data_IF_646384501313
#
_entry.id   IF_646384501313
#
_cell.length_a   1.000
_cell.length_b   1.000
_cell.length_c   1.000
_cell.angle_alpha   90.00
_cell.angle_beta   90.00
_cell.angle_gamma   90.00
#
_symmetry.space_group_name_H-M   'P 1'
#
loop_
_entity.id
_entity.type
_entity.pdbx_description
1 polymer ?
#
# COMPACT_ATOMS: atom_id res chain seq x y z
N UNK A 1 -11.53 -25.06 4.02
CA UNK A 1 -12.23 -22.97 4.06
C UNK A 1 -11.43 -22.59 4.68
N UNK A 2 -11.05 -21.10 4.69
CA UNK A 2 -10.07 -20.26 5.58
C UNK A 2 -11.35 -19.42 6.28
N UNK A 3 -11.47 -19.35 7.94
CA UNK A 3 -11.88 -18.24 8.26
C UNK A 3 -12.23 -16.99 7.59
N UNK A 4 -13.50 -16.51 7.46
CA UNK A 4 -13.52 -15.62 6.78
C UNK A 4 -13.12 -13.98 8.00
N UNK A 5 -12.22 -13.29 7.01
CA UNK A 5 -11.69 -11.74 8.34
C UNK A 5 -12.09 -10.47 7.59
N UNK A 6 -12.09 -9.71 8.74
CA UNK A 6 -12.11 -7.63 8.45
C UNK A 6 -11.65 -6.98 8.47
N UNK A 7 -11.05 -6.07 7.71
CA UNK A 7 -9.93 -5.41 7.62
C UNK A 7 -10.08 -4.42 8.86
N UNK A 8 -9.27 -3.77 9.81
CA UNK A 8 -9.27 -3.26 10.73
C UNK A 8 -10.16 -1.46 9.77
N UNK A 9 -9.25 -1.26 8.92
CA UNK A 9 -9.42 -0.26 8.13
C UNK A 9 -10.03 -0.09 6.95
N UNK A 10 -10.91 0.68 6.55
CA UNK A 10 -11.29 0.58 4.77
C UNK A 10 -11.21 1.71 3.93
N UNK A 11 -11.35 2.87 4.51
CA UNK A 11 -11.20 4.24 4.30
C UNK A 11 -9.22 4.48 4.17
N UNK A 12 -8.29 4.67 3.03
CA UNK A 12 -7.35 5.31 2.65
C UNK A 12 -7.06 6.51 3.62
N UNK A 13 -5.95 6.28 4.59
CA UNK A 13 -5.50 7.61 5.45
C UNK A 13 -4.84 9.08 4.06
N UNK A 14 -5.24 10.36 5.45
CA UNK A 14 -5.21 11.49 4.37
C UNK A 14 -4.05 11.64 3.74
N UNK A 15 -2.71 11.60 4.55
CA UNK A 15 -1.29 11.46 3.91
C UNK A 15 -1.05 10.05 3.20
N UNK A 16 -1.53 9.33 2.49
CA UNK A 16 -1.55 7.99 2.22
C UNK A 16 0.45 8.39 1.27
N UNK A 17 1.06 7.93 0.65
CA UNK A 17 2.06 8.28 0.10
C UNK A 17 1.80 7.54 -1.62
N UNK A 18 0.84 6.67 -1.23
CA UNK A 18 0.15 6.19 -2.61
C UNK A 18 -1.03 7.48 -3.05
N UNK A 19 -1.42 8.21 -2.62
CA UNK A 19 -2.33 9.19 -3.11
C UNK A 19 -1.32 10.46 -3.86
N UNK A 20 -1.49 10.81 -5.04
CA UNK A 20 -0.79 11.25 -5.97
C UNK A 20 -0.54 12.90 -5.62
N UNK A 21 -1.54 13.63 -4.86
CA UNK A 21 -1.26 14.39 -4.13
C UNK A 21 -1.28 14.53 -2.97
N UNK A 22 -0.27 13.55 -2.08
CA UNK A 22 0.69 13.47 -0.79
C UNK A 22 1.94 13.89 -1.87
N UNK A 23 2.77 14.77 -0.22
CA UNK A 23 3.96 14.56 -0.02
C UNK A 23 4.67 13.72 1.09
N UNK A 24 5.23 12.52 0.69
CA UNK A 24 6.00 11.65 2.17
C UNK A 24 6.40 12.44 3.18
N UNK A 25 7.15 13.64 2.87
CA UNK A 25 7.77 14.47 4.13
C UNK A 25 6.91 15.13 4.86
N UNK A 26 5.22 14.80 4.75
CA UNK A 26 4.32 15.35 5.34
C UNK A 26 3.94 14.58 6.82
N UNK A 27 4.55 13.59 5.98
CA UNK A 27 4.22 12.28 7.31
C UNK A 27 4.98 12.05 8.54
N UNK A 28 4.96 11.93 9.75
CA UNK A 28 5.47 12.56 11.25
C UNK A 28 6.22 11.20 11.04
N UNK A 29 7.65 11.50 11.22
CA UNK A 29 8.30 10.18 11.33
C UNK A 29 8.89 9.68 10.33
N UNK A 30 8.33 10.22 8.79
CA UNK A 30 8.86 9.89 7.59
C UNK A 30 10.86 9.58 7.30
N UNK A 31 10.54 7.93 7.26
CA UNK A 31 11.98 7.82 6.73
C UNK A 31 11.89 7.10 4.68
N UNK A 32 12.88 8.07 4.32
CA UNK A 32 13.06 7.43 2.68
C UNK A 32 13.51 6.00 2.43
N UNK A 33 14.61 5.77 3.61
CA UNK A 33 15.52 4.54 4.54
C UNK A 33 14.26 3.46 3.82
N UNK A 34 13.61 3.57 4.88
CA UNK A 34 12.74 2.67 5.57
C UNK A 34 11.37 2.23 4.51
N UNK A 35 10.89 3.57 3.58
CA UNK A 35 9.82 3.87 2.64
C UNK A 35 10.36 2.75 1.24
N UNK A 36 11.65 2.99 0.91
CA UNK A 36 12.37 2.17 -0.02
C UNK A 36 12.43 0.37 0.18
N UNK A 37 12.92 0.09 1.74
CA UNK A 37 12.26 -1.33 1.88
C UNK A 37 10.97 -1.51 2.01
N UNK A 38 10.13 -1.15 1.86
CA UNK A 38 8.47 -1.25 1.71
C UNK A 38 8.72 -1.86 0.06
N UNK A 39 9.45 -1.72 -0.90
CA UNK A 39 9.59 -2.50 -2.18
C UNK A 39 9.01 -4.06 -1.95
N UNK A 40 9.82 -4.35 -0.62
CA UNK A 40 9.74 -6.36 -0.86
C UNK A 40 8.43 -6.50 -0.70
N UNK A 41 7.39 -5.55 -0.31
CA UNK A 41 5.77 -5.89 -0.40
C UNK A 41 4.97 -5.80 -1.53
N UNK A 42 6.00 -5.38 -2.69
CA UNK A 42 5.40 -5.55 -3.82
C UNK A 42 5.27 -6.73 -4.36
N UNK A 43 4.40 -7.26 -5.09
CA UNK A 43 4.34 -8.30 -5.54
C UNK A 43 5.22 -8.56 -6.84
N UNK A 44 5.90 -9.19 -7.23
CA UNK A 44 6.93 -9.99 -8.02
C UNK A 44 6.25 -11.81 -8.41
N UNK A 45 6.97 -11.73 -10.22
CA UNK A 45 6.68 -13.00 -10.05
C UNK A 45 7.13 -14.11 -9.65
N UNK A 46 8.88 -13.84 -8.83
CA UNK A 46 9.52 -14.86 -8.11
C UNK A 46 9.35 -14.55 -6.85
N UNK A 47 7.99 -14.49 -6.35
CA UNK A 47 7.38 -14.22 -4.48
C UNK A 47 6.91 -15.60 -4.39
N UNK A 48 7.30 -16.53 -3.37
CA UNK A 48 6.88 -17.80 -2.98
C UNK A 48 5.41 -17.37 -3.12
N UNK A 49 4.83 -18.76 -3.29
CA UNK A 49 3.22 -18.90 -2.75
C UNK A 49 3.55 -19.04 -2.04
N UNK A 50 2.55 -18.25 -1.37
CA UNK A 50 2.17 -17.78 0.21
C UNK A 50 3.14 -16.89 1.19
N UNK A 51 4.26 -16.18 0.68
CA UNK A 51 4.43 -14.97 1.03
C UNK A 51 3.47 -13.97 0.92
N UNK A 52 3.62 -13.19 2.32
CA UNK A 52 2.25 -12.58 3.03
C UNK A 52 3.05 -11.48 3.79
N UNK A 53 4.13 -10.84 3.07
CA UNK A 53 4.51 -9.52 3.44
C UNK A 53 3.34 -8.50 2.77
N UNK A 54 3.03 -7.90 4.30
CA UNK A 54 2.09 -6.90 3.82
C UNK A 54 2.45 -5.22 3.96
N UNK A 55 1.95 -4.63 3.64
CA UNK A 55 2.35 -3.14 3.85
C UNK A 55 1.25 -2.44 4.88
N UNK A 56 1.97 -2.43 6.51
CA UNK A 56 1.37 -1.91 7.37
C UNK A 56 0.94 0.03 6.86
N UNK A 57 -0.58 0.78 7.95
CA UNK A 57 -0.38 2.02 7.80
C UNK A 57 0.63 2.61 8.84
N UNK A 58 0.84 4.39 7.95
CA UNK A 58 1.65 5.04 8.97
C UNK A 58 0.83 5.66 10.08
N UNK A 59 -0.24 5.40 10.18
CA UNK A 59 -1.21 6.09 11.19
C UNK A 59 -1.33 5.34 12.39
N UNK A 60 -0.63 4.07 12.17
CA UNK A 60 -0.99 2.74 13.96
C UNK A 60 0.34 3.22 14.10
N UNK A 61 0.08 2.87 15.61
CA UNK A 61 1.49 1.92 16.63
C UNK A 61 1.89 1.01 16.33
N UNK A 62 3.03 0.69 16.48
CA UNK A 62 3.96 -0.74 16.34
C UNK A 62 2.74 -1.67 17.15
N UNK A 63 2.71 -2.92 16.76
CA UNK A 63 1.80 -4.37 17.08
C UNK A 63 0.06 -3.87 17.13
N UNK A 64 -0.39 -2.71 16.33
CA UNK A 64 -1.40 -2.33 16.05
C UNK A 64 -1.81 -2.68 14.59
N UNK A 65 -1.39 -3.15 13.86
CA UNK A 65 -0.96 -3.16 12.39
C UNK A 65 -2.10 -3.32 11.69
N UNK A 66 -2.19 -2.11 10.89
CA UNK A 66 -3.47 -2.40 9.83
C UNK A 66 -2.95 -2.44 8.55
N UNK A 67 -3.43 -2.59 7.84
CA UNK A 67 -3.47 -3.15 6.37
C UNK A 67 -3.28 -1.51 5.52
N UNK A 68 -2.39 -1.11 4.75
CA UNK A 68 -1.87 0.41 3.93
C UNK A 68 -3.31 -0.41 2.68
N UNK A 69 -4.14 0.52 2.85
CA UNK A 69 -5.26 0.62 2.12
C UNK A 69 -4.88 0.63 0.56
N UNK A 70 -3.66 2.17 0.37
CA UNK A 70 -3.43 2.57 -0.64
C UNK A 70 -2.42 1.33 -1.07
N UNK A 71 -1.85 0.81 -0.70
CA UNK A 71 -0.85 -0.63 -1.03
C UNK A 71 -1.92 -1.81 -1.48
N UNK A 72 -2.68 -1.91 -0.81
CA UNK A 72 -3.67 -3.13 -0.57
C UNK A 72 -4.51 -3.01 -2.21
N UNK A 73 -5.36 -1.66 -2.74
CA UNK A 73 -5.81 -1.35 -3.82
C UNK A 73 -4.95 -1.88 -4.87
N UNK A 74 -3.26 -1.37 -4.55
CA UNK A 74 -2.48 -1.26 -5.74
C UNK A 74 -2.24 -3.39 -5.88
N UNK A 75 -2.00 -3.88 -4.93
CA UNK A 75 -1.43 -5.45 -4.88
C UNK A 75 -3.05 -5.75 -5.50
N UNK A 76 -4.29 -5.29 -5.15
CA UNK A 76 -5.64 -5.75 -5.88
C UNK A 76 -5.66 -5.51 -7.67
N UNK A 77 -4.83 -5.10 -8.01
CA UNK A 77 -4.95 -4.87 -9.17
C UNK A 77 -4.82 -5.71 -10.29
N UNK A 78 -5.14 -5.38 -11.73
CA UNK A 78 -4.65 -6.95 -12.80
C UNK A 78 -3.17 -7.26 -12.47
N UNK A 79 -3.09 -8.66 -12.23
CA UNK A 79 -1.22 -9.06 -12.49
C UNK A 79 -0.93 -9.30 -11.75
N UNK A 80 -0.98 -8.66 -10.44
CA UNK A 80 -0.06 -7.70 -9.42
C UNK A 80 0.07 -9.47 -8.12
N UNK A 81 -1.09 -9.80 -7.44
CA UNK A 81 -0.68 -10.08 -6.52
C UNK A 81 -1.89 -11.41 -6.20
N UNK A 82 -2.07 -12.66 -6.62
CA UNK A 82 -3.16 -13.59 -7.10
C UNK A 82 -3.29 -14.32 -5.58
N UNK A 83 -2.21 -14.29 -5.20
CA UNK A 83 -2.25 -15.05 -3.35
C UNK A 83 -3.32 -13.60 -2.79
N UNK A 84 -3.21 -12.52 -2.63
CA UNK A 84 -3.71 -11.84 -1.88
C UNK A 84 -5.22 -11.82 -2.61
N UNK A 85 -5.56 -11.78 -3.97
CA UNK A 85 -6.69 -11.47 -4.40
C UNK A 85 -7.59 -13.01 -4.04
N UNK A 86 -7.05 -14.04 -3.88
CA UNK A 86 -7.29 -15.05 -3.32
C UNK A 86 -7.92 -15.29 -1.73
N UNK A 87 -7.14 -14.65 -1.14
CA UNK A 87 -7.37 -14.09 0.40
C UNK A 87 -8.59 -13.27 0.58
N UNK A 88 -8.30 -12.10 -0.04
CA UNK A 88 -9.26 -10.75 0.03
C UNK A 88 -11.30 -11.27 -0.80
N UNK A 89 -10.90 -12.53 -1.13
CA UNK A 89 -12.41 -12.85 -1.28
C UNK A 89 -13.19 -13.38 -0.02
N UNK A 90 -11.98 -13.78 0.83
CA UNK A 90 -12.94 -14.18 2.44
C UNK A 90 -13.04 -13.08 3.11
N UNK A 91 -12.38 -11.93 2.64
CA UNK A 91 -12.79 -10.57 3.53
C UNK A 91 -14.24 -10.01 3.58
N UNK A 92 -15.36 -9.89 4.47
CA UNK A 92 -16.23 -9.49 4.69
C UNK A 92 -16.87 -8.28 4.31
N UNK A 93 -15.65 -7.26 4.77
CA UNK A 93 -15.90 -5.68 4.59
C UNK A 93 -14.74 -5.34 2.64
N UNK A 94 -14.51 -6.23 2.22
CA UNK A 94 -13.77 -5.37 1.17
C UNK A 94 -14.19 -4.80 0.34
N UNK A 95 -15.67 -4.80 0.23
CA UNK A 95 -16.53 -3.85 -0.44
C UNK A 95 -16.45 -2.51 0.25
N UNK A 96 -15.98 -2.67 1.59
CA UNK A 96 -15.84 -1.12 1.75
C UNK A 96 -14.76 -0.28 1.77
N UNK A 97 -14.12 -0.70 0.89
CA UNK A 97 -12.43 -0.45 0.76
C UNK A 97 -12.89 1.09 0.04
N UNK A 98 -12.17 2.12 0.42
CA UNK A 98 -12.16 3.77 -0.34
C UNK A 98 -11.16 4.57 -0.34
N UNK A 99 -10.75 4.70 -1.25
CA UNK A 99 -9.51 5.58 -1.83
C UNK A 99 -9.90 6.95 -1.57
N UNK A 100 -9.45 8.03 -1.30
CA UNK A 100 -8.91 9.31 -0.92
C UNK A 100 -8.35 9.67 -2.34
N UNK A 101 -8.80 9.83 -3.45
CA UNK A 101 -8.36 10.44 -4.62
C UNK A 101 -7.39 9.57 -5.21
N UNK A 102 -6.92 10.12 -6.23
CA UNK A 102 -6.23 9.81 -7.54
C UNK A 102 -4.84 8.85 -7.16
N UNK A 103 -4.71 7.41 -7.03
CA UNK A 103 -3.59 7.11 -6.66
C UNK A 103 -2.22 6.48 -7.83
N UNK A 104 -0.59 6.78 -6.94
CA UNK A 104 0.08 6.15 -8.01
C UNK A 104 -0.13 4.71 -8.68
N UNK A 105 0.66 5.00 -9.74
CA UNK A 105 0.42 2.92 -10.48
C UNK A 105 1.59 2.64 -10.62
N UNK A 106 2.69 2.99 -9.73
CA UNK A 106 3.84 2.56 -9.66
C UNK A 106 4.37 2.31 -7.78
N UNK A 107 4.84 1.75 -7.25
CA UNK A 107 5.74 2.10 -5.90
C UNK A 107 6.82 3.11 -6.06
N UNK A 108 7.22 3.33 -7.18
CA UNK A 108 8.67 3.72 -7.18
C UNK A 108 7.57 5.50 -7.62
N UNK A 109 6.81 5.93 -7.62
CA UNK A 109 6.24 7.07 -7.63
C UNK A 109 5.75 7.57 -6.25
N UNK A 110 5.41 6.62 -5.67
CA UNK A 110 5.27 7.11 -4.08
C UNK A 110 6.55 7.67 -3.43
N UNK A 111 7.83 7.13 -3.45
CA UNK A 111 8.79 7.80 -2.82
C UNK A 111 8.60 9.78 -3.25
N UNK A 112 9.63 10.28 -2.45
CA UNK A 112 10.03 11.58 -2.95
C UNK A 112 10.56 11.55 -4.10
N UNK A 113 10.06 12.88 -4.97
CA UNK A 113 11.04 13.32 -5.86
C UNK A 113 12.50 13.58 -5.71
N UNK A 114 13.58 12.95 -5.97
CA UNK A 114 14.88 13.18 -5.34
C UNK A 114 15.28 14.71 -6.63
N UNK A 115 15.58 15.63 -5.23
CA UNK A 115 16.33 17.15 -5.88
C UNK A 115 17.19 17.10 -6.88
N UNK A 116 17.22 16.52 -8.41
CA UNK A 116 17.83 15.85 -8.96
C UNK A 116 17.66 16.03 -10.48
N UNK A 117 17.23 17.55 -10.90
CA UNK A 117 16.88 17.45 -12.60
C UNK A 117 15.45 17.77 -13.03
N UNK A 118 15.44 18.90 -13.59
CA UNK A 118 14.83 19.60 -14.68
C UNK A 118 13.53 19.55 -15.06
N UNK A 119 12.48 20.70 -14.74
CA UNK A 119 11.57 21.28 -15.85
C UNK A 119 11.97 20.53 -17.16
N UNK A 120 10.53 20.16 -17.82
CA UNK A 120 10.44 19.98 -18.96
C UNK A 120 8.63 20.86 -19.01
N UNK A 121 9.04 22.01 -19.85
CA UNK A 121 7.89 22.49 -20.32
C UNK A 121 7.49 21.67 -21.59
#
# INVERSE_FOLDING_TARGET
MREPFRLKRTRQCKKCPWKVTTDPHDIPSYSEALHRELSRTIASPDMPLGSTTTMACHEHAPADEMHCVGWLTHQLGPGNNIPLRMRMRDCENAREIALDGAQHKRFEDTLPRGNGGRRYG
#
